data_IF_729527947150
#
_entry.id   IF_729527947150
#
_cell.length_a   1.000
_cell.length_b   1.000
_cell.length_c   1.000
_cell.angle_alpha   90.00
_cell.angle_beta   90.00
_cell.angle_gamma   90.00
#
_symmetry.space_group_name_H-M   'P 1'
#
loop_
_entity.id
_entity.type
_entity.pdbx_description
1 polymer ?
#
# COMPACT_ATOMS: atom_id res chain seq x y z
N UNK A 1 -17.65 34.64 -21.55
CA UNK A 1 -16.09 34.64 -20.84
C UNK A 1 -15.65 32.74 -20.37
N UNK A 2 -15.19 31.94 -21.24
CA UNK A 2 -14.30 31.03 -20.59
C UNK A 2 -13.28 31.30 -19.12
N UNK A 3 -14.21 30.53 -18.18
CA UNK A 3 -13.24 30.78 -17.16
C UNK A 3 -12.01 29.74 -16.92
N UNK A 4 -10.64 30.71 -16.69
CA UNK A 4 -9.18 29.87 -16.93
C UNK A 4 -9.70 29.06 -15.31
N UNK A 5 -9.74 27.48 -15.69
CA UNK A 5 -9.17 26.85 -14.70
C UNK A 5 -7.75 26.98 -14.41
N UNK A 6 -7.28 27.59 -13.82
CA UNK A 6 -5.66 27.40 -12.79
C UNK A 6 -5.69 26.33 -12.73
N UNK A 7 -4.36 25.61 -13.62
CA UNK A 7 -3.62 24.25 -13.64
C UNK A 7 -2.62 24.81 -12.22
N UNK A 8 -2.89 24.39 -11.00
CA UNK A 8 -1.71 25.09 -10.31
C UNK A 8 -0.23 24.30 -10.33
N UNK A 9 0.34 24.73 -10.78
CA UNK A 9 1.52 25.01 -11.00
C UNK A 9 2.23 23.67 -9.47
N UNK A 10 2.44 22.55 -10.14
CA UNK A 10 3.04 21.93 -8.49
C UNK A 10 4.34 22.73 -8.75
N UNK A 11 4.37 23.51 -7.20
CA UNK A 11 5.16 24.30 -6.58
C UNK A 11 6.48 23.21 -6.01
N UNK A 12 7.58 23.32 -6.98
CA UNK A 12 9.03 21.80 -6.62
C UNK A 12 9.37 22.17 -5.33
N UNK A 13 9.24 21.03 -4.43
CA UNK A 13 9.64 20.73 -3.39
C UNK A 13 11.36 21.40 -3.10
N UNK A 14 11.77 22.75 -3.04
CA UNK A 14 12.98 22.45 -3.07
C UNK A 14 13.81 23.14 -1.71
N UNK A 15 13.04 23.13 -0.76
CA UNK A 15 13.51 22.91 0.49
C UNK A 15 13.66 21.50 1.85
N UNK A 16 13.45 20.80 1.09
CA UNK A 16 13.78 19.70 1.93
C UNK A 16 15.25 19.43 2.36
N UNK A 17 15.16 19.55 3.88
CA UNK A 17 16.48 18.77 4.52
C UNK A 17 17.05 17.46 4.08
N UNK A 18 18.39 17.66 3.44
CA UNK A 18 19.13 16.43 3.25
C UNK A 18 18.76 15.33 4.00
N UNK A 19 17.72 14.44 3.15
CA UNK A 19 17.51 13.31 4.46
C UNK A 19 18.93 12.45 5.11
N UNK A 20 18.84 12.38 5.98
CA UNK A 20 20.01 11.74 7.08
C UNK A 20 20.48 10.61 5.90
N UNK A 21 21.75 10.34 5.31
CA UNK A 21 22.15 9.01 4.76
C UNK A 21 22.10 7.78 5.26
N UNK A 22 21.16 7.03 5.71
CA UNK A 22 20.81 5.99 6.12
C UNK A 22 22.11 5.00 5.42
N UNK A 23 22.97 4.21 6.51
CA UNK A 23 23.61 3.08 5.92
C UNK A 23 22.89 2.17 5.71
N UNK A 24 23.54 0.87 5.10
CA UNK A 24 22.79 -0.66 5.19
C UNK A 24 22.85 -1.31 6.66
N UNK A 25 23.80 -0.73 7.58
CA UNK A 25 22.96 -0.98 8.71
C UNK A 25 22.26 -0.49 9.73
N UNK A 26 22.38 0.79 9.41
CA UNK A 26 20.59 1.57 9.95
C UNK A 26 19.57 0.96 9.32
N UNK A 27 19.31 0.81 7.78
CA UNK A 27 18.18 0.01 7.50
C UNK A 27 17.82 -1.48 8.28
N UNK A 28 19.31 -2.26 8.21
CA UNK A 28 18.72 -3.53 9.12
C UNK A 28 18.61 -3.39 10.69
N UNK A 29 18.81 -2.33 11.10
CA UNK A 29 18.56 -1.83 12.69
C UNK A 29 17.07 -1.90 12.81
N UNK A 30 16.66 -0.89 11.57
CA UNK A 30 15.24 -0.24 11.29
C UNK A 30 14.13 -1.76 11.25
N UNK A 31 15.02 -2.56 10.44
CA UNK A 31 14.18 -3.88 9.87
C UNK A 31 14.08 -4.62 11.09
N UNK A 32 15.12 -5.10 12.15
CA UNK A 32 15.12 -5.63 13.11
C UNK A 32 14.52 -5.25 14.23
N UNK A 33 14.15 -3.84 14.52
CA UNK A 33 13.58 -3.59 15.23
C UNK A 33 11.75 -2.93 15.20
N UNK A 34 11.33 -3.37 14.00
CA UNK A 34 10.23 -2.80 13.18
C UNK A 34 9.19 -4.28 13.93
N UNK A 35 7.50 -4.23 13.70
CA UNK A 35 6.52 -4.50 14.17
C UNK A 35 6.21 -6.12 13.12
N UNK A 36 7.60 -6.34 12.17
CA UNK A 36 7.38 -7.43 10.74
C UNK A 36 8.23 -8.56 11.47
N UNK A 37 7.39 -9.51 11.27
CA UNK A 37 7.95 -10.93 11.40
C UNK A 37 8.94 -11.43 10.95
N UNK A 38 10.00 -12.37 11.65
CA UNK A 38 11.27 -12.79 11.08
C UNK A 38 11.48 -13.44 9.99
N UNK A 39 10.48 -13.96 9.54
CA UNK A 39 10.73 -13.92 7.79
C UNK A 39 10.77 -12.78 6.86
N UNK A 40 9.97 -12.04 7.16
CA UNK A 40 10.01 -11.08 6.33
C UNK A 40 11.22 -10.01 6.97
N UNK A 41 11.53 -9.83 8.04
CA UNK A 41 12.79 -9.14 7.97
C UNK A 41 14.00 -9.76 7.69
N UNK A 42 14.05 -11.37 7.46
CA UNK A 42 14.84 -11.84 6.90
C UNK A 42 15.09 -11.46 5.40
N UNK A 43 13.81 -11.58 4.44
CA UNK A 43 13.77 -11.35 3.19
C UNK A 43 14.25 -10.14 2.87
N UNK A 44 13.50 -8.81 3.79
CA UNK A 44 13.84 -7.58 3.47
C UNK A 44 15.44 -7.12 3.67
N UNK A 45 15.91 -7.82 4.57
CA UNK A 45 17.69 -7.45 4.54
C UNK A 45 18.28 -8.26 3.70
N UNK A 46 17.97 -9.85 3.20
CA UNK A 46 18.80 -10.15 2.25
C UNK A 46 18.27 -9.22 0.79
N UNK A 47 17.30 -9.16 0.45
CA UNK A 47 17.10 -8.09 -0.50
C UNK A 47 17.85 -7.35 -0.69
N UNK A 48 17.82 -5.90 0.42
CA UNK A 48 18.82 -4.80 0.51
C UNK A 48 20.11 -5.12 0.33
N UNK A 49 20.39 -5.92 0.93
CA UNK A 49 21.83 -6.73 0.46
C UNK A 49 22.06 -6.92 -0.91
N UNK A 50 21.05 -7.30 -1.69
CA UNK A 50 21.77 -8.14 -3.00
C UNK A 50 21.63 -6.16 -3.88
N UNK A 51 20.40 -5.45 -3.31
CA UNK A 51 20.77 -4.54 -4.76
C UNK A 51 21.82 -3.12 -4.88
N UNK A 52 21.54 -3.22 -6.03
CA UNK A 52 22.95 -2.11 -6.20
C UNK A 52 23.09 -0.55 -5.21
N UNK A 53 24.08 -0.14 -4.62
CA UNK A 53 24.10 0.66 -3.36
C UNK A 53 23.40 2.20 -4.15
N UNK A 54 23.76 2.21 -5.41
CA UNK A 54 23.09 3.38 -5.87
C UNK A 54 21.54 3.53 -5.18
N UNK A 55 20.94 2.61 -5.35
CA UNK A 55 19.47 2.57 -4.85
C UNK A 55 19.16 3.07 -3.06
N UNK A 56 20.16 2.70 -2.66
CA UNK A 56 19.94 3.40 -0.99
C UNK A 56 20.29 4.54 -0.84
N UNK A 57 20.68 5.02 -2.11
CA UNK A 57 20.84 6.50 -1.94
C UNK A 57 19.97 7.64 -2.37
N UNK A 58 19.40 8.81 -1.79
CA UNK A 58 18.26 9.24 -1.64
C UNK A 58 18.64 11.12 -2.84
N UNK A 59 19.14 10.06 -4.46
CA UNK A 59 19.13 10.83 -5.22
C UNK A 59 18.12 10.88 -6.09
N UNK A 60 17.25 12.05 -6.27
CA UNK A 60 15.91 12.75 -6.99
C UNK A 60 15.92 11.67 -8.27
N UNK A 61 16.87 11.38 -8.90
CA UNK A 61 16.96 11.03 -10.08
C UNK A 61 16.89 9.53 -10.71
N UNK A 62 16.65 8.70 -10.09
CA UNK A 62 16.53 7.46 -11.11
C UNK A 62 16.01 5.71 -10.02
N UNK A 63 15.04 6.27 -8.72
CA UNK A 63 15.29 5.10 -8.06
C UNK A 63 13.75 4.65 -7.93
N UNK A 64 13.58 3.27 -7.28
CA UNK A 64 12.79 2.88 -7.18
C UNK A 64 11.43 3.13 -6.06
N UNK A 65 11.71 3.95 -5.45
CA UNK A 65 11.22 4.00 -4.09
C UNK A 65 11.15 3.59 -2.96
N UNK A 66 11.59 1.98 -3.17
CA UNK A 66 11.14 1.40 -1.80
C UNK A 66 11.61 1.26 -0.64
N UNK A 67 13.62 1.47 -1.12
CA UNK A 67 14.08 2.07 0.41
C UNK A 67 13.12 3.09 1.29
N UNK A 68 13.15 3.95 0.07
CA UNK A 68 12.73 5.35 0.90
C UNK A 68 11.69 4.86 1.74
N UNK A 69 10.34 4.04 0.77
CA UNK A 69 8.93 3.86 1.54
C UNK A 69 9.31 2.48 2.59
N UNK A 70 10.31 1.62 2.59
CA UNK A 70 10.73 1.14 4.05
C UNK A 70 11.19 2.04 4.97
N UNK A 71 11.74 2.73 5.11
CA UNK A 71 12.45 3.93 5.74
C UNK A 71 11.51 4.19 6.58
N UNK A 72 10.18 5.20 5.60
CA UNK A 72 9.24 5.56 5.89
C UNK A 72 8.72 4.93 6.98
N UNK A 73 7.86 3.96 6.41
CA UNK A 73 6.90 3.06 7.33
C UNK A 73 7.53 2.13 8.78
N UNK A 74 8.39 1.51 8.51
CA UNK A 74 9.13 1.14 9.74
C UNK A 74 9.81 1.78 11.33
N UNK A 75 10.05 2.99 10.62
CA UNK A 75 10.31 3.33 11.98
C UNK A 75 9.52 3.31 13.59
N UNK A 76 10.07 2.76 14.04
CA UNK A 76 9.15 2.51 15.95
C UNK A 76 9.71 4.01 16.47
N UNK A 77 10.06 4.51 16.44
CA UNK A 77 11.01 5.72 16.92
C UNK A 77 9.55 6.64 17.17
N UNK A 78 9.27 7.17 18.78
CA UNK A 78 8.17 8.35 19.01
C UNK A 78 8.62 9.57 18.30
N UNK A 79 9.95 9.97 17.54
CA UNK A 79 10.48 11.27 17.30
C UNK A 79 9.54 11.09 15.60
N UNK A 80 9.36 9.94 15.40
CA UNK A 80 8.99 9.93 13.54
C UNK A 80 7.26 10.01 13.47
N UNK A 81 6.23 10.63 13.95
CA UNK A 81 4.60 10.97 13.69
C UNK A 81 4.44 10.96 12.71
N UNK A 82 5.06 11.16 11.39
CA UNK A 82 4.63 10.91 9.97
C UNK A 82 3.85 9.77 9.89
N UNK A 83 4.36 8.52 10.21
CA UNK A 83 3.69 7.33 10.02
C UNK A 83 3.13 6.51 11.21
N UNK A 84 1.79 5.75 10.97
CA UNK A 84 1.58 5.16 12.01
C UNK A 84 0.30 4.33 11.05
N UNK A 85 0.53 2.91 11.61
CA UNK A 85 -0.65 2.40 11.32
C UNK A 85 -1.07 1.79 12.02
N UNK A 86 -2.29 1.62 11.52
CA UNK A 86 -3.31 0.49 12.46
C UNK A 86 -2.86 -0.99 12.59
N UNK A 87 -2.77 -1.10 13.90
CA UNK A 87 -1.83 -2.64 13.91
C UNK A 87 -2.53 -3.64 13.07
N UNK A 88 -4.24 -3.92 12.95
CA UNK A 88 -4.58 -4.79 11.39
C UNK A 88 -3.89 -4.55 10.26
N UNK A 89 -3.14 -3.43 9.97
CA UNK A 89 -2.38 -3.74 9.31
C UNK A 89 -0.88 -3.75 9.03
N UNK A 90 -0.86 -4.44 9.88
CA UNK A 90 0.63 -4.70 10.38
C UNK A 90 0.94 -6.30 9.30
N UNK A 91 0.23 -7.13 9.44
CA UNK A 91 0.13 -8.25 8.35
C UNK A 91 0.85 -7.94 7.06
N UNK A 92 -0.92 -6.95 6.16
CA UNK A 92 -0.72 -6.57 5.31
C UNK A 92 0.64 -5.82 4.67
N UNK A 93 0.88 -4.42 5.47
CA UNK A 93 2.09 -4.21 5.43
C UNK A 93 3.36 -5.41 5.12
N UNK A 94 3.51 -6.09 6.05
CA UNK A 94 4.67 -7.03 6.17
C UNK A 94 4.34 -7.53 4.54
N UNK A 95 3.33 -8.31 4.13
CA UNK A 95 3.13 -8.69 2.75
C UNK A 95 3.09 -7.86 1.35
N UNK A 96 3.03 -6.70 1.87
CA UNK A 96 3.01 -5.86 0.60
C UNK A 96 4.35 -5.71 0.55
N UNK A 97 5.61 -5.43 1.25
CA UNK A 97 7.13 -5.44 1.40
C UNK A 97 7.72 -6.55 0.76
N UNK A 98 7.04 -7.88 1.24
CA UNK A 98 7.81 -8.94 0.94
C UNK A 98 7.45 -9.43 -0.76
N UNK A 99 6.20 -9.42 -1.13
CA UNK A 99 5.69 -9.18 -2.57
C UNK A 99 6.45 -8.63 -3.04
N UNK A 100 6.85 -7.19 -2.73
CA UNK A 100 7.45 -6.34 -3.75
C UNK A 100 9.16 -6.64 -3.56
N UNK A 101 9.88 -6.90 -2.59
CA UNK A 101 11.11 -8.11 -2.56
C UNK A 101 11.44 -9.03 -3.24
N UNK A 102 10.19 -10.05 -3.77
CA UNK A 102 10.46 -11.26 -3.82
C UNK A 102 9.94 -11.34 -5.32
N UNK A 103 8.82 -10.72 -5.82
CA UNK A 103 8.18 -10.75 -6.87
C UNK A 103 8.48 -9.71 -7.58
N UNK A 104 7.84 -8.17 -7.43
CA UNK A 104 8.00 -6.87 -8.31
C UNK A 104 9.65 -6.40 -8.53
N UNK A 105 10.30 -6.82 -7.26
CA UNK A 105 12.10 -6.33 -7.90
C UNK A 105 12.73 -7.26 -8.95
N UNK A 106 12.23 -8.38 -8.76
CA UNK A 106 13.11 -9.74 -9.90
C UNK A 106 12.32 -9.30 -11.35
N UNK A 107 10.93 -8.78 -11.03
CA UNK A 107 10.48 -8.68 -12.20
C UNK A 107 11.64 -7.12 -13.22
N UNK A 108 11.28 -6.26 -12.30
CA UNK A 108 11.92 -5.17 -12.99
C UNK A 108 13.47 -5.03 -13.26
N UNK A 109 14.14 -5.90 -12.07
CA UNK A 109 15.26 -5.95 -12.49
C UNK A 109 15.18 -7.14 -13.94
N UNK A 110 14.41 -7.96 -14.30
CA UNK A 110 14.61 -8.66 -15.62
C UNK A 110 14.41 -8.00 -16.87
N UNK A 111 13.92 -6.69 -16.65
CA UNK A 111 13.21 -5.81 -17.75
C UNK A 111 14.35 -4.51 -17.97
N UNK A 112 15.53 -4.64 -17.19
CA UNK A 112 16.76 -3.55 -16.76
C UNK A 112 16.23 -2.15 -16.53
N UNK A 113 15.43 -2.46 -15.28
CA UNK A 113 14.81 -1.11 -14.15
C UNK A 113 14.46 -0.18 -15.21
N UNK A 114 14.12 -0.41 -16.75
CA UNK A 114 13.97 1.11 -17.30
C UNK A 114 12.95 1.55 -16.95
N UNK A 115 13.05 3.31 -16.10
CA UNK A 115 11.59 4.10 -15.96
C UNK A 115 10.80 3.79 -16.86
N UNK A 116 9.77 3.37 -17.01
CA UNK A 116 8.63 2.98 -17.44
C UNK A 116 8.91 3.51 -18.60
N UNK A 117 8.48 2.85 -19.60
CA UNK A 117 8.14 3.43 -21.43
C UNK A 117 7.26 4.30 -21.72
N UNK A 118 8.50 5.37 -22.14
CA UNK A 118 7.55 6.60 -22.27
C UNK A 118 5.78 6.93 -22.89
N UNK A 119 4.65 6.20 -22.46
CA UNK A 119 3.85 5.86 -22.46
C UNK A 119 3.00 5.86 -21.67
N UNK A 120 3.94 5.35 -20.14
CA UNK A 120 3.07 5.14 -19.04
C UNK A 120 3.13 6.41 -18.26
N UNK A 121 1.77 7.18 -17.64
CA UNK A 121 1.89 8.63 -17.45
C UNK A 121 2.99 8.44 -15.83
N UNK A 122 3.04 7.17 -15.35
CA UNK A 122 3.54 7.14 -13.89
C UNK A 122 4.34 5.69 -13.96
N UNK A 123 5.66 5.88 -12.93
CA UNK A 123 5.73 4.16 -12.89
C UNK A 123 5.10 3.94 -12.08
N UNK A 124 4.74 2.41 -12.21
CA UNK A 124 3.30 1.25 -11.35
C UNK A 124 4.25 1.02 -9.87
N UNK A 125 5.16 1.07 -9.48
CA UNK A 125 5.98 0.60 -8.66
C UNK A 125 5.98 1.74 -7.64
N UNK A 126 6.17 3.05 -8.47
CA UNK A 126 5.79 4.23 -7.33
C UNK A 126 4.45 4.59 -7.26
N UNK A 127 3.17 4.41 -7.72
CA UNK A 127 1.72 3.57 -7.43
C UNK A 127 1.71 2.86 -6.64
N UNK A 128 2.20 1.55 -6.58
CA UNK A 128 1.66 0.55 -6.34
C UNK A 128 2.60 1.36 -4.29
N UNK A 129 3.84 1.38 -4.12
CA UNK A 129 3.93 2.20 -3.01
C UNK A 129 3.71 3.32 -2.48
N UNK A 130 2.96 3.42 -2.89
CA UNK A 130 2.02 4.69 -3.00
C UNK A 130 0.83 4.68 -1.94
N UNK A 131 0.10 3.34 -2.05
CA UNK A 131 -1.39 2.97 -1.92
C UNK A 131 -0.67 2.35 -0.07
N UNK A 132 0.42 1.49 -0.08
CA UNK A 132 0.74 1.46 1.54
C UNK A 132 1.04 3.00 2.55
N UNK A 133 1.78 3.53 1.68
CA UNK A 133 1.85 4.89 2.45
C UNK A 133 0.73 5.53 2.79
N UNK A 134 -0.40 5.50 1.97
CA UNK A 134 -1.68 6.14 2.21
C UNK A 134 -2.37 5.62 3.35
N UNK A 135 -1.86 4.22 3.61
CA UNK A 135 -2.59 3.50 4.98
C UNK A 135 -2.01 4.26 6.29
N UNK A 136 -0.72 4.64 6.46
CA UNK A 136 0.02 5.08 7.38
C UNK A 136 0.12 6.75 7.63
N UNK A 137 0.24 7.09 6.22
CA UNK A 137 -0.03 8.63 6.73
C UNK A 137 -0.73 9.24 7.58
N UNK A 138 0.39 10.36 8.50
CA UNK A 138 -0.31 11.02 9.42
C UNK A 138 -0.37 12.59 8.83
N UNK A 139 -0.04 12.78 8.16
CA UNK A 139 0.18 14.29 7.80
C UNK A 139 -1.65 14.87 7.20
N UNK A 140 -1.70 15.20 8.40
CA UNK A 140 -2.68 15.76 8.72
C UNK A 140 -2.79 17.42 7.77
N UNK A 141 -1.78 18.04 6.84
CA UNK A 141 -1.45 19.12 5.89
C UNK A 141 -1.26 18.29 4.37
N UNK A 142 -1.59 17.47 4.48
CA UNK A 142 -1.39 16.19 3.18
C UNK A 142 -2.80 17.18 2.39
N UNK A 143 -2.34 17.75 1.37
CA UNK A 143 -2.77 18.40 0.22
C UNK A 143 -4.13 17.50 -0.36
N UNK A 144 -3.69 16.01 0.10
CA UNK A 144 -4.48 14.93 -0.28
C UNK A 144 -6.28 14.63 0.37
N UNK A 145 -6.05 15.36 1.60
CA UNK A 145 -7.49 15.12 2.21
C UNK A 145 -7.41 13.87 3.00
N UNK A 146 -6.41 12.99 3.35
CA UNK A 146 -6.31 11.61 3.96
C UNK A 146 -6.23 11.59 5.10
N UNK A 147 -7.30 10.65 5.72
CA UNK A 147 -7.61 10.67 7.41
C UNK A 147 -7.15 9.87 8.06
N UNK A 148 -6.69 8.38 7.15
CA UNK A 148 -6.58 7.22 7.82
C UNK A 148 -5.94 7.49 9.66
N UNK A 149 -4.76 7.25 8.96
CA UNK A 149 -3.68 7.29 10.41
C UNK A 149 -4.10 8.56 11.46
N UNK A 150 -4.42 9.39 11.13
CA UNK A 150 -5.22 10.64 12.13
C UNK A 150 -6.42 10.26 12.65
N UNK A 151 -7.39 9.54 12.01
CA UNK A 151 -8.50 9.28 12.92
C UNK A 151 -8.27 8.17 13.64
N UNK A 152 -7.42 7.18 13.18
CA UNK A 152 -6.55 5.73 13.91
C UNK A 152 -6.54 6.69 15.04
N UNK A 153 -5.50 7.45 15.27
CA UNK A 153 -4.87 7.98 16.17
C UNK A 153 -5.88 8.59 17.41
N UNK A 154 -6.89 9.35 16.73
CA UNK A 154 -7.93 10.00 17.51
C UNK A 154 -8.87 8.80 17.78
N UNK A 155 -9.33 7.60 17.76
CA UNK A 155 -10.09 7.04 17.90
C UNK A 155 -11.01 7.54 17.31
N UNK A 156 -11.44 8.11 15.91
CA UNK A 156 -12.94 7.88 15.19
C UNK A 156 -12.43 6.91 13.97
N UNK A 157 -11.46 6.33 13.50
CA UNK A 157 -10.79 4.96 12.46
C UNK A 157 -12.29 3.58 12.98
N UNK A 158 -12.82 3.75 12.15
CA UNK A 158 -14.20 2.68 12.66
C UNK A 158 -13.77 1.14 12.24
N UNK A 159 -14.15 0.78 12.94
CA UNK A 159 -13.74 -1.29 12.38
C UNK A 159 -14.09 -1.46 10.67
N UNK A 160 -15.36 -0.90 10.68
CA UNK A 160 -15.83 -1.65 9.42
C UNK A 160 -15.36 -0.41 7.72
N UNK A 161 -14.35 0.57 8.14
CA UNK A 161 -13.39 1.61 7.52
C UNK A 161 -12.08 0.65 7.27
N UNK A 162 -11.76 0.04 8.36
CA UNK A 162 -10.18 -0.73 8.43
C UNK A 162 -10.34 -2.07 7.96
N UNK A 163 -11.62 -2.48 7.85
CA UNK A 163 -12.21 -3.53 6.72
C UNK A 163 -12.16 -3.27 5.50
N UNK A 164 -12.87 -2.49 4.90
CA UNK A 164 -12.91 -2.14 3.60
C UNK A 164 -11.17 -1.37 3.10
N UNK A 165 -10.36 -1.12 4.00
CA UNK A 165 -9.36 -0.71 3.84
C UNK A 165 -8.26 -1.85 3.38
N UNK A 166 -8.58 -2.74 4.56
CA UNK A 166 -7.97 -4.20 4.09
C UNK A 166 -8.18 -5.20 2.92
N UNK A 167 -10.05 -4.94 3.07
CA UNK A 167 -10.18 -6.14 1.47
C UNK A 167 -9.48 -5.09 0.34
N UNK A 168 -9.77 -3.95 0.04
CA UNK A 168 -9.16 -3.21 -1.33
C UNK A 168 -7.91 -3.53 -1.09
N UNK A 169 -6.76 -3.63 0.01
CA UNK A 169 -5.27 -3.95 -0.39
C UNK A 169 -4.75 -4.76 -0.57
N UNK A 170 -5.72 -5.87 0.04
CA UNK A 170 -5.34 -7.24 -0.11
C UNK A 170 -5.64 -7.93 -1.14
N UNK A 171 -6.81 -7.24 -2.02
CA UNK A 171 -7.21 -7.47 -3.50
C UNK A 171 -5.65 -7.61 -4.74
N UNK A 172 -5.64 -6.21 -4.15
CA UNK A 172 -3.92 -5.54 -4.63
C UNK A 172 -3.27 -6.67 -4.72
N UNK A 173 -2.90 -7.07 -3.96
CA UNK A 173 -2.06 -7.92 -3.44
C UNK A 173 -1.83 -9.47 -4.53
N UNK A 174 -3.31 -9.21 -4.69
CA UNK A 174 -3.72 -10.61 -5.44
C UNK A 174 -3.60 -10.49 -7.25
N UNK A 175 -3.96 -8.98 -7.04
CA UNK A 175 -4.12 -8.48 -8.67
C UNK A 175 -2.55 -8.93 -8.98
N UNK A 176 -1.84 -7.94 -8.36
CA UNK A 176 -0.16 -8.02 -8.87
C UNK A 176 0.67 -9.41 -8.90
N UNK A 177 0.00 -10.17 -7.81
CA UNK A 177 0.64 -11.26 -7.98
C UNK A 177 0.43 -12.27 -9.09
N UNK A 178 -0.88 -12.13 -9.76
CA UNK A 178 -1.43 -13.02 -10.89
C UNK A 178 -1.25 -12.15 -11.56
N UNK A 179 -0.96 -10.36 -12.06
CA UNK A 179 0.19 -10.34 -13.24
C UNK A 179 0.94 -10.24 -13.41
N UNK A 180 1.91 -10.33 -12.31
CA UNK A 180 3.04 -10.57 -12.52
C UNK A 180 3.37 -12.56 -12.63
N UNK A 181 2.81 -13.40 -12.44
CA UNK A 181 2.94 -14.73 -12.20
C UNK A 181 2.44 -15.05 -13.83
N UNK A 182 1.51 -14.39 -14.73
CA UNK A 182 1.06 -14.51 -15.66
C UNK A 182 1.97 -15.13 -16.98
N UNK A 183 2.19 -16.14 -17.32
CA UNK A 183 2.83 -16.47 -18.76
C UNK A 183 2.92 -16.09 -20.03
N UNK A 184 1.23 -15.57 -19.95
CA UNK A 184 0.93 -15.05 -21.47
C UNK A 184 0.76 -13.93 -21.79
N UNK A 185 0.91 -12.83 -20.67
CA UNK A 185 0.71 -11.27 -21.08
C UNK A 185 2.19 -10.77 -21.20
N UNK A 186 2.55 -10.44 -22.61
CA UNK A 186 3.85 -9.60 -22.84
C UNK A 186 3.98 -8.10 -21.59
N UNK A 187 5.49 -8.51 -21.45
CA UNK A 187 5.83 -7.51 -20.33
C UNK A 187 5.13 -5.86 -20.45
N UNK A 188 5.00 -5.42 -21.59
CA UNK A 188 3.95 -3.79 -21.92
C UNK A 188 3.00 -3.86 -21.09
N UNK A 189 2.31 -4.92 -21.31
CA UNK A 189 0.73 -5.37 -20.72
C UNK A 189 0.85 -5.46 -19.59
N UNK A 190 1.60 -6.26 -18.93
CA UNK A 190 2.14 -6.43 -17.22
C UNK A 190 2.29 -5.19 -16.71
N UNK A 191 3.17 -4.30 -17.06
CA UNK A 191 3.45 -3.01 -16.59
C UNK A 191 2.33 -2.09 -16.55
N UNK A 192 1.40 -1.73 -17.78
CA UNK A 192 0.10 -1.13 -17.78
C UNK A 192 -1.04 -1.80 -16.64
N UNK A 193 -1.32 -3.11 -16.58
CA UNK A 193 -2.32 -3.90 -15.90
C UNK A 193 -1.67 -3.44 -14.56
N UNK A 194 -0.34 -3.30 -14.15
CA UNK A 194 0.63 -3.43 -12.96
C UNK A 194 -0.26 -2.27 -12.53
N UNK A 195 0.35 -1.01 -13.06
CA UNK A 195 -0.08 0.41 -12.96
C UNK A 195 -1.13 1.02 -13.05
N UNK A 196 -2.01 -0.04 -13.94
CA UNK A 196 -3.85 0.35 -13.48
C UNK A 196 -4.51 -0.03 -12.25
N UNK A 197 -3.73 -1.46 -11.90
CA UNK A 197 -4.43 -1.85 -10.69
C UNK A 197 -4.15 -1.12 -9.20
N UNK A 198 -2.72 -0.49 -9.26
CA UNK A 198 -1.88 -0.07 -8.38
C UNK A 198 -2.60 1.56 -8.20
N UNK A 199 -3.05 2.18 -9.62
CA UNK A 199 -3.75 3.44 -9.26
C UNK A 199 -5.08 3.45 -8.74
N UNK A 200 -5.81 2.68 -9.31
CA UNK A 200 -7.46 2.63 -9.17
C UNK A 200 -7.15 2.41 -7.68
N UNK A 201 -6.70 1.41 -7.04
CA UNK A 201 -6.40 1.33 -5.70
C UNK A 201 -6.04 2.67 -4.82
N UNK A 202 -4.94 3.08 -4.97
CA UNK A 202 -4.54 4.33 -4.26
C UNK A 202 -5.63 5.29 -4.66
N UNK A 203 -6.16 5.72 -5.83
CA UNK A 203 -6.89 6.61 -5.88
C UNK A 203 -7.81 5.91 -4.95
N UNK A 204 -8.79 4.63 -4.66
CA UNK A 204 -10.16 4.89 -4.20
C UNK A 204 -9.74 4.82 -2.89
N UNK A 205 -8.62 4.33 -2.04
CA UNK A 205 -8.29 4.50 -0.59
C UNK A 205 -8.12 6.24 -0.30
N UNK A 206 -7.31 6.82 -1.40
CA UNK A 206 -7.01 8.48 -0.98
C UNK A 206 -8.41 9.14 -1.47
N UNK A 207 -9.49 8.77 -2.47
CA UNK A 207 -10.35 10.01 -3.06
C UNK A 207 -11.75 9.68 -2.16
N UNK A 208 -11.92 8.43 -1.65
CA UNK A 208 -12.56 7.97 -1.29
C UNK A 208 -12.99 7.62 0.29
N UNK A 209 -12.34 6.11 0.70
CA UNK A 209 -12.40 5.39 2.06
C UNK A 209 -11.62 6.29 2.60
N UNK A 210 -10.58 6.35 2.21
CA UNK A 210 -9.30 7.54 3.29
C UNK A 210 -9.64 9.17 3.61
N UNK A 211 -10.63 9.60 2.93
CA UNK A 211 -10.98 11.01 2.45
C UNK A 211 -11.65 11.31 3.79
N UNK A 212 -11.48 12.90 4.30
CA UNK A 212 -12.16 13.19 5.04
C UNK A 212 -13.52 13.31 5.52
N UNK A 213 -13.66 13.64 4.17
CA UNK A 213 -15.79 13.80 3.64
C UNK A 213 -16.02 12.19 4.04
N UNK A 214 -15.92 11.11 3.95
CA UNK A 214 -16.25 9.79 3.68
C UNK A 214 -16.51 10.03 5.30
N UNK A 215 -17.68 10.19 5.98
CA UNK A 215 -18.24 9.13 7.64
C UNK A 215 -19.76 8.54 7.40
N UNK A 216 -20.08 7.74 6.27
CA UNK A 216 -21.34 7.73 6.60
C UNK A 216 -21.71 5.85 6.50
N UNK A 217 -21.31 6.14 7.85
CA UNK A 217 -21.55 4.32 8.60
C UNK A 217 -22.49 3.75 7.90
N UNK A 218 -23.32 4.15 7.31
CA UNK A 218 -24.97 3.02 6.93
C UNK A 218 -23.90 3.01 5.01
N UNK A 219 -23.05 3.67 4.57
CA UNK A 219 -22.84 3.84 3.19
C UNK A 219 -21.15 2.31 3.00
N UNK A 220 -20.88 2.82 4.58
CA UNK A 220 -19.35 1.74 4.76
C UNK A 220 -20.02 0.24 4.95
N UNK A 221 -21.38 -0.01 5.73
CA UNK A 221 -21.89 -0.90 6.15
C UNK A 221 -22.48 -1.74 4.74
N UNK A 222 -23.53 -0.40 3.72
CA UNK A 222 -23.83 -1.44 2.70
C UNK A 222 -22.58 -1.95 1.33
N UNK A 223 -21.46 -1.48 1.71
CA UNK A 223 -20.24 -1.58 0.73
C UNK A 223 -19.47 -3.55 1.58
N UNK A 224 -19.58 -3.39 2.51
CA UNK A 224 -19.39 -4.62 3.37
C UNK A 224 -20.53 -5.73 3.20
N UNK A 225 -21.76 -5.46 3.54
CA UNK A 225 -22.72 -6.49 2.75
C UNK A 225 -22.91 -6.59 1.22
N UNK A 226 -22.49 -5.62 0.61
CA UNK A 226 -22.61 -5.73 -0.88
C UNK A 226 -21.30 -6.87 -1.18
N UNK A 227 -20.10 -6.73 -0.41
CA UNK A 227 -19.22 -7.41 -0.59
C UNK A 227 -19.27 -9.17 -0.43
N UNK A 228 -19.96 -9.26 0.91
CA UNK A 228 -20.41 -10.26 1.04
C UNK A 228 -21.73 -11.31 0.40
N UNK A 229 -22.16 -10.42 -0.47
CA UNK A 229 -23.64 -11.20 -0.98
C UNK A 229 -22.49 -12.41 -2.06
N UNK A 230 -23.84 -13.20 -2.12
CA UNK A 230 -23.37 -14.61 -2.69
C UNK A 230 -23.39 -14.20 -4.41
N UNK A 231 -22.20 -15.34 -4.98
CA UNK A 231 -21.96 -14.78 -6.19
C UNK A 231 -21.04 -13.83 -6.84
N UNK A 232 -20.69 -12.91 -5.58
CA UNK A 232 -19.29 -12.10 -5.18
C UNK A 232 -18.01 -13.56 -5.31
N UNK A 233 -17.36 -13.12 -6.32
CA UNK A 233 -16.06 -14.02 -5.92
C UNK A 233 -15.05 -13.70 -4.65
N UNK A 234 -15.75 -13.82 -3.57
CA UNK A 234 -15.35 -14.04 -2.45
C UNK A 234 -14.43 -15.13 -2.23
N UNK A 235 -14.58 -16.39 -3.10
CA UNK A 235 -14.21 -17.87 -2.71
C UNK A 235 -12.79 -17.46 -3.37
N UNK A 236 -12.05 -16.53 -4.28
CA UNK A 236 -10.98 -15.97 -4.48
C UNK A 236 -10.24 -15.27 -3.48
N UNK A 237 -10.67 -14.33 -2.58
CA UNK A 237 -10.46 -13.45 -1.61
C UNK A 237 -9.92 -14.29 -0.22
N UNK A 238 -11.44 -15.20 0.11
CA UNK A 238 -11.18 -15.96 0.83
C UNK A 238 -10.54 -17.29 1.15
N UNK A 239 -10.37 -17.72 -0.18
CA UNK A 239 -9.19 -19.03 -0.58
C UNK A 239 -7.79 -18.23 0.23
N UNK A 240 -7.70 -17.13 -0.40
CA UNK A 240 -6.09 -15.90 -0.20
C UNK A 240 -6.49 -15.77 1.47
N UNK A 241 -7.54 -15.32 1.93
CA UNK A 241 -7.79 -15.36 3.42
C UNK A 241 -7.48 -16.07 4.71
N UNK A 242 -7.97 -17.25 4.22
CA UNK A 242 -8.13 -18.59 5.13
C UNK A 242 -6.76 -19.21 5.34
N UNK A 243 -6.58 -19.54 4.36
CA UNK A 243 -4.91 -20.05 3.84
C UNK A 243 -3.85 -18.99 5.12
N UNK A 244 -3.97 -17.51 4.51
CA UNK A 244 -3.09 -16.32 4.89
C UNK A 244 -3.41 -16.28 6.33
N UNK A 245 -4.66 -15.33 6.79
CA UNK A 245 -5.10 -14.99 8.10
C UNK A 245 -6.05 -15.68 8.95
N UNK A 246 -6.22 -16.76 9.36
CA UNK A 246 -6.92 -17.85 10.03
C UNK A 246 -7.78 -16.73 10.70
N UNK A 247 -7.87 -15.33 11.12
CA UNK A 247 -8.44 -14.85 12.21
C UNK A 247 -9.53 -14.18 11.29
N UNK A 248 -9.20 -13.77 10.01
CA UNK A 248 -9.97 -13.44 9.42
C UNK A 248 -11.47 -13.63 9.14
N UNK A 249 -11.77 -15.21 9.08
CA UNK A 249 -13.14 -15.72 9.15
C UNK A 249 -13.68 -15.84 10.63
N UNK A 250 -12.50 -15.47 11.61
CA UNK A 250 -13.18 -15.63 13.07
C UNK A 250 -13.81 -14.38 13.55
N UNK A 251 -13.34 -13.26 12.58
CA UNK A 251 -13.31 -11.86 12.87
C UNK A 251 -14.84 -11.72 12.47
N UNK A 252 -15.10 -12.06 10.81
CA UNK A 252 -16.14 -11.94 10.57
C UNK A 252 -17.09 -12.58 10.71
N UNK A 253 -17.13 -14.12 11.41
CA UNK A 253 -18.21 -14.68 12.10
C UNK A 253 -18.73 -13.64 13.35
N UNK A 254 -17.95 -13.00 14.23
CA UNK A 254 -18.07 -11.65 15.23
C UNK A 254 -18.94 -10.89 13.98
N UNK A 255 -19.00 -10.74 13.18
CA UNK A 255 -19.53 -9.22 12.22
C UNK A 255 -21.17 -9.29 12.77
N UNK A 256 -21.76 -8.27 13.09
CA UNK A 256 -22.91 -8.37 13.89
C UNK A 256 -24.35 -9.24 12.45
N UNK A 257 -24.10 -9.12 11.46
CA UNK A 257 -24.75 -9.35 10.12
C UNK A 257 -24.50 -10.61 9.53
N UNK A 258 -23.56 -11.72 10.07
CA UNK A 258 -22.67 -12.75 9.24
C UNK A 258 -23.40 -13.83 9.61
N UNK A 259 -24.92 -13.64 10.21
CA UNK A 259 -26.06 -14.82 10.23
C UNK A 259 -27.60 -14.40 10.47
N UNK A 260 -27.77 -13.34 9.17
CA UNK A 260 -29.02 -13.15 8.51
C UNK A 260 -29.15 -14.60 7.73
N UNK A 261 -29.20 -15.85 8.85
CA UNK A 261 -29.64 -17.00 7.81
C UNK A 261 -31.39 -16.75 7.40
N UNK A 262 -30.95 -16.11 6.17
CA UNK A 262 -32.39 -15.80 5.63
C UNK A 262 -33.09 -17.29 5.80
N UNK A 263 -34.55 -17.38 6.62
CA UNK A 263 -35.38 -18.12 6.61
C UNK A 263 -36.18 -17.95 5.42
#
# INVERSE_FOLDING_TARGET
MPDEIKTGTHQAYSEHEAWPLFTFDDLKDIVQHSFLSDAAQNILIEHFANVPKSFLLPDDSEEDYFYACVCQILPDSEAQDDYAFHPRFHPIVERYLMLYAQLIYPFFESIGHTRCNAHLESDPRSEYLGVILALGDNDDASRLGLAIASRWKSGLLKEEQVWLLEIVTLKLLVDVQAIMASSTMDTQYKLTAFGRASYRTGHLIRQFLGSYRFRSARLELLLLEYIAEDGLNMELVDGILAKELPHWRESWADFPNGRRQRQ
#
